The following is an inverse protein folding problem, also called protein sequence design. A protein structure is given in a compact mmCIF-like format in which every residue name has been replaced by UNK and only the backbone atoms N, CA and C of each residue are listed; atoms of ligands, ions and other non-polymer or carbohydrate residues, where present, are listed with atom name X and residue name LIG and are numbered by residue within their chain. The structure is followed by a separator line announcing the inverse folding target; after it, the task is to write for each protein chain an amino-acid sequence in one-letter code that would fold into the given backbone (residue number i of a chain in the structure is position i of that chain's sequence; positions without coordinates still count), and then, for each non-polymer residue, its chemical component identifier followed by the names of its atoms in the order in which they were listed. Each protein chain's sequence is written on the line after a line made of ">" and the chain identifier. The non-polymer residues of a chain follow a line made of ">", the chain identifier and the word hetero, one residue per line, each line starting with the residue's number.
data_IF_607913859474
#
_entry.id   IF_607913859474
#
_cell.length_a   1.000
_cell.length_b   1.000
_cell.length_c   1.000
_cell.angle_alpha   90.00
_cell.angle_beta   90.00
_cell.angle_gamma   90.00
#
_symmetry.space_group_name_H-M   'P 1'
#
loop_
_entity.id
_entity.type
_entity.pdbx_description
1 polymer ?
#
# COMPACT_ATOMS: atom_id res chain seq x y z
N UNK A 1 14.75 -23.33 -8.97
CA UNK A 1 13.35 -22.33 -8.38
C UNK A 1 12.96 -21.94 -9.28
N UNK A 2 11.59 -22.14 -9.75
CA UNK A 2 10.91 -21.30 -10.91
C UNK A 2 10.84 -19.98 -10.58
N UNK A 3 11.62 -18.90 -11.26
CA UNK A 3 11.66 -17.85 -11.32
C UNK A 3 10.38 -17.36 -10.70
N UNK A 4 10.46 -16.97 -9.33
CA UNK A 4 9.43 -16.17 -8.23
C UNK A 4 8.33 -15.02 -8.67
N UNK A 5 7.08 -15.40 -9.42
CA UNK A 5 6.02 -14.19 -9.92
C UNK A 5 6.39 -13.72 -9.23
N UNK A 6 7.38 -12.29 -9.78
CA UNK A 6 7.21 -10.83 -8.73
C UNK A 6 6.40 -9.97 -8.70
N UNK A 7 5.29 -10.13 -9.85
CA UNK A 7 4.11 -9.74 -8.79
C UNK A 7 3.53 -10.41 -8.08
N UNK A 8 3.15 -11.56 -7.92
CA UNK A 8 2.88 -12.42 -6.64
C UNK A 8 3.92 -12.20 -5.43
N UNK A 9 4.86 -11.78 -5.39
CA UNK A 9 5.63 -11.24 -4.60
C UNK A 9 5.61 -9.79 -3.99
N UNK A 10 4.94 -8.78 -4.73
CA UNK A 10 4.27 -8.03 -4.16
C UNK A 10 3.16 -7.82 -3.89
N UNK A 11 1.92 -8.40 -4.42
CA UNK A 11 1.07 -8.73 -3.75
C UNK A 11 1.00 -9.55 -2.61
N UNK A 12 2.15 -10.50 -2.09
CA UNK A 12 2.44 -10.88 -0.98
C UNK A 12 2.87 -9.64 0.12
N UNK A 13 3.68 -9.01 -0.46
CA UNK A 13 4.13 -7.80 0.20
C UNK A 13 3.22 -6.80 0.78
N UNK A 14 2.33 -6.40 -0.37
CA UNK A 14 1.17 -5.62 -0.45
C UNK A 14 0.18 -5.99 0.77
N UNK A 15 -0.20 -7.28 0.77
CA UNK A 15 -1.05 -8.22 2.25
C UNK A 15 -0.32 -8.03 3.32
N UNK A 16 0.72 -8.39 3.60
CA UNK A 16 1.61 -8.10 4.50
C UNK A 16 1.67 -6.70 5.16
N UNK A 17 2.24 -6.15 4.79
CA UNK A 17 2.01 -4.55 4.99
C UNK A 17 0.47 -3.98 5.34
N UNK A 18 -0.55 -4.34 4.57
CA UNK A 18 -1.56 -3.95 4.97
C UNK A 18 -2.23 -4.75 6.18
N UNK A 19 -2.37 -5.94 6.48
CA UNK A 19 -2.42 -6.63 7.51
C UNK A 19 -1.59 -6.15 9.06
N UNK A 20 -0.63 -5.25 8.43
CA UNK A 20 0.45 -4.87 9.65
C UNK A 20 0.22 -4.05 10.41
N UNK A 21 -0.40 -2.72 9.25
CA UNK A 21 -1.27 -1.02 9.44
C UNK A 21 -2.60 -1.68 10.32
N UNK A 22 -3.46 -2.53 9.93
CA UNK A 22 -4.30 -2.73 10.83
C UNK A 22 -3.99 -3.05 11.94
N UNK A 23 -3.21 -3.92 12.49
CA UNK A 23 -2.95 -4.35 13.62
C UNK A 23 -1.76 -3.31 14.41
N UNK A 24 -0.80 -2.42 13.71
CA UNK A 24 -0.29 -1.50 14.27
C UNK A 24 -0.39 -0.36 13.23
N UNK A 25 -1.36 1.03 13.34
CA UNK A 25 -1.62 1.87 13.07
C UNK A 25 -0.64 2.57 13.25
N UNK A 26 0.21 2.62 14.23
CA UNK A 26 1.11 3.85 14.09
C UNK A 26 2.52 3.34 13.19
N UNK A 27 2.25 2.54 12.42
CA UNK A 27 3.61 1.90 11.38
C UNK A 27 3.35 2.52 10.14
N UNK A 28 1.84 3.22 9.52
CA UNK A 28 1.54 4.08 8.74
C UNK A 28 1.80 5.55 9.36
N UNK A 29 0.97 6.26 10.44
CA UNK A 29 0.75 7.59 11.33
C UNK A 29 2.35 7.87 11.35
N UNK A 30 3.21 7.25 12.15
CA UNK A 30 4.27 7.74 12.36
C UNK A 30 5.59 7.94 11.00
N UNK A 31 5.34 7.37 9.76
CA UNK A 31 6.02 8.21 8.60
C UNK A 31 5.35 9.19 7.79
N UNK A 32 4.22 9.33 8.25
CA UNK A 32 3.49 10.58 7.83
C UNK A 32 2.97 11.70 8.64
N UNK A 33 3.84 11.58 9.58
CA UNK A 33 3.66 12.45 10.84
C UNK A 33 2.62 12.72 11.30
N UNK A 34 1.72 11.87 11.36
CA UNK A 34 -0.03 12.31 11.76
C UNK A 34 0.35 12.22 13.38
N UNK A 35 -0.66 13.18 13.94
CA UNK A 35 -0.93 13.32 14.93
C UNK A 35 -1.07 12.07 16.27
N UNK A 36 -0.13 11.75 17.62
CA UNK A 36 -0.38 10.72 17.95
C UNK A 36 -1.15 11.17 19.33
N UNK A 37 -1.65 10.22 19.80
CA UNK A 37 -2.02 10.87 22.21
C UNK A 37 -0.77 10.32 22.14
N UNK A 38 -0.99 10.63 23.77
CA UNK A 38 0.15 10.40 24.78
C UNK A 38 0.47 8.87 24.68
N UNK A 39 1.84 8.56 24.68
CA UNK A 39 2.13 7.16 25.17
C UNK A 39 2.18 6.60 23.54
N UNK A 40 2.26 7.37 22.69
CA UNK A 40 2.55 7.12 20.92
C UNK A 40 1.69 6.40 20.61
N UNK A 41 -0.16 6.43 20.88
CA UNK A 41 -1.01 5.61 20.45
C UNK A 41 -1.41 6.70 18.98
N UNK A 42 -2.05 5.99 17.56
CA UNK A 42 -3.17 6.79 16.82
C UNK A 42 -4.23 7.32 17.12
N UNK A 43 -4.87 8.39 16.79
CA UNK A 43 -6.05 8.51 17.55
C UNK A 43 -7.36 7.69 16.98
N UNK A 44 -8.26 7.90 17.62
CA UNK A 44 -9.64 6.81 17.36
C UNK A 44 -9.75 6.70 15.89
N UNK A 45 -9.82 7.91 15.26
CA UNK A 45 -10.82 8.27 14.00
C UNK A 45 -9.48 7.92 13.00
N UNK A 46 -8.63 8.61 13.13
CA UNK A 46 -6.92 8.72 12.25
C UNK A 46 -7.10 6.98 12.80
N UNK A 47 -7.06 5.83 13.30
CA UNK A 47 -6.63 4.67 13.46
C UNK A 47 -7.89 4.02 12.67
N UNK A 48 -9.12 4.32 12.56
CA UNK A 48 -10.27 3.56 11.64
C UNK A 48 -9.44 3.64 9.88
N UNK A 49 -9.55 4.56 10.17
CA UNK A 49 -9.26 5.27 8.75
C UNK A 49 -7.91 4.57 7.90
N UNK A 50 -6.89 4.48 8.68
CA UNK A 50 -5.51 3.70 8.55
C UNK A 50 -6.00 1.98 8.44
N UNK A 51 -6.96 1.57 9.29
CA UNK A 51 -7.32 0.60 8.80
C UNK A 51 -7.92 0.23 7.94
N UNK A 52 -8.72 1.21 7.41
CA UNK A 52 -9.70 0.77 6.32
C UNK A 52 -8.86 0.76 4.87
N UNK A 53 -6.94 1.80 5.52
CA UNK A 53 -6.29 1.38 4.12
C UNK A 53 -5.61 0.07 4.31
N UNK A 54 -5.90 0.08 5.55
CA UNK A 54 -4.46 -1.46 5.45
C UNK A 54 -5.84 -2.98 4.85
N UNK A 55 -6.92 -3.03 4.80
CA UNK A 55 -7.55 -3.71 4.58
C UNK A 55 -7.90 -4.14 3.28
N UNK A 56 -8.12 -2.78 2.39
CA UNK A 56 -7.79 -2.60 0.92
C UNK A 56 -6.50 -3.02 0.44
N UNK A 57 -5.39 -2.86 1.22
CA UNK A 57 -4.36 -3.61 0.66
C UNK A 57 -4.09 -4.62 0.71
N UNK A 58 -4.84 -5.33 1.60
CA UNK A 58 -4.76 -6.96 2.46
C UNK A 58 -5.48 -7.68 1.13
N UNK A 59 -6.71 -7.02 0.90
CA UNK A 59 -7.68 -7.66 0.15
C UNK A 59 -7.16 -7.51 -1.22
N UNK A 60 -6.49 -6.33 -1.98
CA UNK A 60 -5.97 -6.09 -3.39
C UNK A 60 -4.44 -7.03 -3.40
N UNK A 61 -3.53 -7.01 -2.31
CA UNK A 61 -2.90 -7.69 -2.16
C UNK A 61 -3.23 -9.39 -2.27
N UNK A 62 -3.89 -10.20 -1.55
CA UNK A 62 -4.45 -11.14 -1.54
C UNK A 62 -5.11 -11.74 -3.11
N UNK A 63 -6.11 -11.00 -4.02
CA UNK A 63 -6.13 -11.17 -5.11
C UNK A 63 -5.15 -11.19 -5.90
N UNK A 64 -3.77 -10.47 -5.90
CA UNK A 64 -2.69 -10.38 -6.67
C UNK A 64 -2.06 -12.19 -6.39
N UNK A 65 -2.16 -12.49 -5.28
CA UNK A 65 -1.39 -13.53 -5.07
C UNK A 65 -1.96 -15.06 -5.75
N UNK A 66 -3.36 -14.71 -5.43
CA UNK A 66 -4.28 -15.80 -5.55
C UNK A 66 -5.13 -15.89 -6.99
N UNK A 67 -4.78 -14.87 -7.78
CA UNK A 67 -5.72 -14.79 -8.95
C UNK A 67 -4.66 -15.66 -10.14
N UNK A 68 -5.13 -16.96 -10.43
CA UNK A 68 -5.10 -18.01 -11.37
C UNK A 68 -5.19 -17.68 -13.16
N UNK A 69 -6.47 -16.20 -12.97
CA UNK A 69 -6.19 -15.86 -14.66
C UNK A 69 -5.26 -14.93 -14.43
N UNK A 70 -4.56 -14.16 -15.36
CA UNK A 70 -3.81 -13.25 -16.29
C UNK A 70 -4.68 -12.07 -16.27
N UNK A 71 -5.65 -12.08 -16.58
CA UNK A 71 -6.63 -10.82 -16.45
C UNK A 71 -7.08 -10.15 -14.95
N UNK A 72 -7.63 -11.12 -14.48
CA UNK A 72 -8.03 -10.80 -12.95
C UNK A 72 -6.97 -10.85 -12.40
N UNK A 73 -5.47 -11.13 -12.22
CA UNK A 73 -4.00 -10.66 -11.63
C UNK A 73 -3.71 -9.15 -12.12
N UNK A 74 -4.06 -8.98 -13.68
CA UNK A 74 -3.46 -7.77 -14.02
C UNK A 74 -4.63 -6.69 -13.48
N UNK A 75 -6.07 -7.11 -13.11
CA UNK A 75 -7.06 -5.69 -12.52
C UNK A 75 -6.60 -5.55 -11.33
N UNK A 76 -6.28 -6.07 -10.82
CA UNK A 76 -6.07 -6.32 -9.34
C UNK A 76 -4.52 -5.39 -9.05
N UNK A 77 -3.74 -6.04 -9.82
CA UNK A 77 -2.36 -5.41 -10.11
C UNK A 77 -2.75 -3.82 -10.35
N UNK A 78 -3.47 -3.24 -11.62
CA UNK A 78 -4.02 -2.01 -11.77
C UNK A 78 -5.02 -1.33 -10.94
N UNK A 79 -5.78 -1.80 -9.78
CA UNK A 79 -6.59 -0.93 -8.80
C UNK A 79 -4.90 -1.28 -7.42
N UNK A 80 -4.14 -1.65 -7.38
CA UNK A 80 -3.15 -1.64 -6.78
C UNK A 80 -2.59 -0.13 -7.10
N UNK A 81 -1.76 -0.10 -8.17
CA UNK A 81 -1.32 1.05 -8.78
C UNK A 81 -1.69 2.32 -8.48
N UNK A 82 -3.49 2.32 -9.14
CA UNK A 82 -4.50 3.27 -8.94
C UNK A 82 -4.43 3.31 -7.53
N UNK A 83 -4.21 2.81 -6.37
CA UNK A 83 -4.42 3.06 -4.88
C UNK A 83 -2.99 3.96 -4.12
N UNK A 84 -1.87 3.38 -4.90
CA UNK A 84 -0.64 4.37 -4.81
C UNK A 84 -0.67 5.26 -4.95
N UNK A 85 -0.90 5.60 -6.77
CA UNK A 85 -1.08 6.95 -6.78
C UNK A 85 -2.04 8.13 -6.24
N UNK A 86 -3.34 7.57 -5.93
CA UNK A 86 -4.31 8.19 -5.22
C UNK A 86 -3.41 8.88 -3.86
N UNK A 87 -2.72 7.67 -2.71
CA UNK A 87 -1.88 8.00 -1.95
C UNK A 87 -0.95 8.74 -1.69
N UNK A 88 0.01 8.84 -3.50
CA UNK A 88 0.77 9.87 -3.49
C UNK A 88 0.55 10.95 -4.05
N UNK A 89 -0.78 11.28 -4.65
CA UNK A 89 -1.57 12.68 -4.30
C UNK A 89 -1.93 13.30 -2.93
N UNK A 90 -2.75 12.83 -2.55
CA UNK A 90 -3.80 12.96 -1.48
C UNK A 90 -2.10 13.23 -0.08
N UNK A 91 -1.36 11.88 0.26
CA UNK A 91 -0.35 12.50 1.31
C UNK A 91 0.92 13.53 0.72
N UNK A 92 0.65 13.55 -0.60
CA UNK A 92 1.80 14.52 -1.13
C UNK A 92 1.28 15.99 -1.29
N UNK A 93 0.11 16.10 -1.17
CA UNK A 93 -0.33 17.90 -0.51
C UNK A 93 -1.49 17.50 0.57
N UNK A 94 -1.47 16.16 1.25
CA UNK A 94 -2.59 17.36 2.60
C UNK A 94 -1.88 16.77 3.59
N UNK A 95 -0.44 16.21 4.01
CA UNK A 95 -0.06 16.07 5.10
C UNK A 95 0.42 17.15 5.70
N UNK A 96 0.85 16.88 6.93
CA UNK A 96 0.90 18.82 7.77
C UNK A 96 2.09 19.12 7.51
N UNK A 97 3.31 18.84 7.04
CA UNK A 97 4.86 19.09 7.05
C UNK A 97 5.07 18.50 5.76
N UNK A 98 6.22 19.30 4.68
CA UNK A 98 6.39 19.60 3.83
C UNK A 98 7.69 18.09 3.47
N UNK A 99 8.18 17.55 4.71
CA UNK A 99 9.36 16.70 4.52
C UNK A 99 8.34 15.26 4.81
N UNK A 100 6.92 14.81 5.47
CA UNK A 100 6.47 14.16 5.52
C UNK A 100 5.42 13.74 4.34
N UNK A 101 4.77 14.71 3.41
CA UNK A 101 4.51 14.54 2.27
C UNK A 101 5.92 14.05 1.13
N UNK A 102 6.75 14.57 0.86
CA UNK A 102 7.65 14.07 0.20
C UNK A 102 8.19 12.57 0.64
N UNK A 103 8.12 12.02 1.43
CA UNK A 103 8.41 10.71 2.47
C UNK A 103 6.78 9.73 1.99
N UNK A 104 5.99 10.59 2.07
CA UNK A 104 5.26 9.56 1.98
C UNK A 104 4.58 9.41 0.53
N UNK A 105 4.76 10.50 -0.49
CA UNK A 105 4.32 10.66 -1.90
C UNK A 105 5.45 9.65 -2.56
N UNK A 106 6.80 9.79 -1.86
CA UNK A 106 8.24 9.03 -2.51
C UNK A 106 7.88 7.41 -2.31
N UNK A 107 7.36 7.42 -1.38
CA UNK A 107 6.91 5.55 -0.87
C UNK A 107 5.88 5.03 -1.97
N UNK A 108 4.44 5.70 -1.78
CA UNK A 108 3.39 5.77 -2.60
C UNK A 108 3.64 5.86 -4.15
N UNK A 109 4.40 6.90 -5.04
CA UNK A 109 5.44 6.71 -6.33
C UNK A 109 5.99 5.51 -6.28
N UNK A 110 6.80 5.17 -5.65
CA UNK A 110 8.10 3.71 -5.55
C UNK A 110 7.01 2.37 -5.96
N UNK A 111 6.16 2.26 -4.80
CA UNK A 111 4.82 1.20 -4.90
C UNK A 111 4.37 1.14 -6.23
N UNK A 112 3.87 2.30 -6.53
CA UNK A 112 2.64 2.32 -7.53
C UNK A 112 3.78 2.12 -9.18
N UNK A 113 5.16 2.71 -9.03
CA UNK A 113 6.34 2.16 -10.35
C UNK A 113 6.45 0.70 -9.81
N UNK A 114 6.82 -0.01 -8.82
CA UNK A 114 6.75 -1.19 -8.78
C UNK A 114 5.46 -2.23 -9.46
N UNK A 115 4.56 -1.94 -8.85
CA UNK A 115 3.25 -2.93 -9.22
C UNK A 115 3.05 -2.36 -11.08
N UNK A 116 3.21 -2.03 -11.61
CA UNK A 116 3.17 -1.16 -12.83
C UNK A 116 4.07 -1.87 -13.38
N UNK A 117 5.37 -1.77 -13.21
CA UNK A 117 6.37 -2.50 -13.96
C UNK A 117 6.17 -3.95 -13.72
N UNK A 118 5.56 -4.27 -12.53
CA UNK A 118 5.40 -6.10 -12.65
C UNK A 118 4.40 -6.43 -13.09
N UNK A 119 3.13 -5.79 -14.10
CA UNK A 119 2.18 -6.37 -14.91
C UNK A 119 3.29 -7.17 -15.93
N UNK A 120 4.41 -6.41 -16.22
CA UNK A 120 5.27 -6.80 -17.27
C UNK A 120 5.16 -8.43 -17.34
N UNK A 121 5.71 -7.96 -16.00
CA UNK A 121 6.09 -10.33 -15.67
C UNK A 121 4.54 -11.06 -15.46
N UNK A 122 3.36 -10.50 -15.07
CA UNK A 122 2.27 -11.23 -15.56
C UNK A 122 1.91 -11.58 -17.31
N UNK A 123 2.03 -13.03 -17.25
CA UNK A 123 2.49 -13.64 -18.88
C UNK A 123 3.45 -13.52 -19.59
N UNK A 124 4.84 -13.42 -18.37
CA UNK A 124 5.98 -14.07 -18.51
C UNK A 124 6.21 -15.69 -18.59
#
# INVERSE_FOLDING_TARGET
>A
MKTTDINRLLGAATALYGAAIMARPEWLAKPCALPLEPGGRVPQDTGLLIRAFGSRDLVIGLAMVAATGEDTRRLATWCRVAADTSDAVIFGTQLPHRQARLKAAGAAVSWAALCALSLRSIRS
#
